data_IF_671946718028
#
_entry.id   IF_671946718028
#
_cell.length_a   1.000
_cell.length_b   1.000
_cell.length_c   1.000
_cell.angle_alpha   90.00
_cell.angle_beta   90.00
_cell.angle_gamma   90.00
#
_symmetry.space_group_name_H-M   'P 1'
#
loop_
_entity.id
_entity.type
_entity.pdbx_description
1 polymer ?
#
# COMPACT_ATOMS: atom_id res chain seq x y z
N UNK A 1 0.26 21.20 29.85
CA UNK A 1 -0.30 20.19 28.50
C UNK A 1 -0.40 21.54 26.95
N UNK A 2 -0.12 20.60 26.60
CA UNK A 2 -0.92 21.68 25.31
C UNK A 2 -2.17 21.31 24.60
N UNK A 3 -3.17 22.03 24.22
CA UNK A 3 -4.43 21.67 23.35
C UNK A 3 -4.20 20.47 22.58
N UNK A 4 -3.29 20.28 21.68
CA UNK A 4 -3.38 19.02 20.78
C UNK A 4 -2.61 17.71 21.73
N UNK A 5 -2.40 18.03 22.45
CA UNK A 5 -1.92 16.66 23.92
C UNK A 5 -3.29 16.12 24.40
N UNK A 6 -4.20 17.13 24.33
CA UNK A 6 -5.65 16.68 25.09
C UNK A 6 -6.73 15.93 24.35
N UNK A 7 -6.76 16.59 23.12
CA UNK A 7 -7.07 15.81 22.05
C UNK A 7 -6.67 14.60 21.65
N UNK A 8 -5.70 14.15 21.59
CA UNK A 8 -4.99 13.03 21.41
C UNK A 8 -5.29 12.05 22.41
N UNK A 9 -5.15 12.57 23.68
CA UNK A 9 -5.59 11.42 24.82
C UNK A 9 -7.26 11.33 24.55
N UNK A 10 -7.92 12.35 24.33
CA UNK A 10 -9.60 11.37 24.65
C UNK A 10 -9.44 10.57 23.25
N UNK A 11 -9.15 10.97 21.78
CA UNK A 11 -9.57 10.24 21.10
C UNK A 11 -8.99 9.01 21.08
N UNK A 12 -7.78 8.54 22.06
CA UNK A 12 -7.41 7.46 22.35
C UNK A 12 -8.09 6.35 23.41
N UNK A 13 -8.69 7.24 24.39
CA UNK A 13 -9.86 7.16 25.55
C UNK A 13 -10.85 6.33 24.56
N UNK A 14 -11.69 6.83 23.75
CA UNK A 14 -12.57 6.28 22.78
C UNK A 14 -12.30 5.42 21.48
N UNK A 15 -11.38 5.43 21.03
CA UNK A 15 -10.92 4.07 20.08
C UNK A 15 -10.77 3.04 21.32
N UNK A 16 -10.39 3.15 22.87
CA UNK A 16 -10.00 2.11 23.40
C UNK A 16 -11.54 1.53 23.97
N UNK A 17 -12.60 2.36 23.59
CA UNK A 17 -14.34 1.84 23.88
C UNK A 17 -14.77 1.46 22.98
N UNK A 18 -14.57 2.10 21.80
CA UNK A 18 -15.10 1.46 20.99
C UNK A 18 -14.75 0.12 20.22
N UNK A 19 -13.17 -0.26 20.31
CA UNK A 19 -12.77 -1.46 20.11
C UNK A 19 -13.08 -2.79 20.93
N UNK A 20 -14.11 -2.81 22.14
CA UNK A 20 -14.67 -3.79 22.77
C UNK A 20 -16.01 -4.40 22.10
N UNK A 21 -15.96 -3.30 20.83
CA UNK A 21 -17.29 -4.27 19.87
C UNK A 21 -16.56 -3.74 18.36
N UNK A 22 -15.28 -4.46 17.86
CA UNK A 22 -15.01 -3.71 17.23
C UNK A 22 -15.60 -3.67 15.38
N UNK A 23 -16.50 -4.56 15.24
CA UNK A 23 -17.38 -5.00 14.28
C UNK A 23 -18.59 -4.01 14.30
N UNK A 24 -19.16 -3.83 15.28
CA UNK A 24 -20.36 -2.68 15.04
C UNK A 24 -19.64 -1.25 15.10
N UNK A 25 -18.40 -1.15 15.08
CA UNK A 25 -17.41 0.42 15.44
C UNK A 25 -16.33 0.44 14.66
N UNK A 26 -16.68 -0.83 13.10
CA UNK A 26 -15.26 -0.39 12.45
C UNK A 26 -15.08 0.70 11.79
N UNK A 27 -16.26 1.48 11.05
CA UNK A 27 -15.71 3.19 10.91
C UNK A 27 -16.10 3.81 11.49
N UNK A 28 -16.14 3.88 12.96
CA UNK A 28 -16.25 5.14 13.98
C UNK A 28 -14.48 4.55 14.08
N UNK A 29 -14.01 3.45 14.59
CA UNK A 29 -12.58 3.22 14.91
C UNK A 29 -12.00 3.25 13.28
N UNK A 30 -12.07 3.86 12.15
CA UNK A 30 -11.18 3.63 11.51
C UNK A 30 -10.89 5.46 11.11
N UNK A 31 -11.85 6.26 11.27
CA UNK A 31 -12.48 7.59 11.66
C UNK A 31 -11.47 7.88 12.84
N UNK A 32 -11.30 7.33 13.83
CA UNK A 32 -10.87 7.53 15.04
C UNK A 32 -9.51 8.37 14.73
N UNK A 33 -8.71 7.01 14.28
CA UNK A 33 -7.27 6.60 13.53
C UNK A 33 -7.17 7.90 12.89
N UNK A 34 -7.95 8.04 11.78
CA UNK A 34 -7.67 8.85 10.72
C UNK A 34 -7.87 10.10 11.32
N UNK A 35 -8.39 10.70 12.37
CA UNK A 35 -8.28 12.04 12.93
C UNK A 35 -6.76 12.19 14.17
N UNK A 36 -6.72 10.83 14.45
CA UNK A 36 -5.91 10.81 15.36
C UNK A 36 -4.21 10.87 15.15
N UNK A 37 -4.16 10.57 14.00
CA UNK A 37 -3.06 10.33 13.04
C UNK A 37 -2.97 11.83 12.69
N UNK A 38 -3.73 13.24 12.71
CA UNK A 38 -3.23 14.42 12.24
C UNK A 38 -2.64 14.97 13.98
N UNK A 39 -3.10 14.39 14.46
CA UNK A 39 -2.17 15.20 16.21
C UNK A 39 -1.06 14.31 16.53
N UNK A 40 -1.37 12.98 16.45
CA UNK A 40 0.03 12.03 16.71
C UNK A 40 0.08 10.30 16.07
N UNK A 41 0.92 10.68 15.00
CA UNK A 41 0.94 9.75 13.85
C UNK A 41 1.66 8.82 14.51
N UNK A 42 2.38 8.28 15.41
CA UNK A 42 3.05 7.55 15.80
C UNK A 42 1.54 6.30 17.24
N UNK A 43 0.69 7.42 17.69
CA UNK A 43 0.07 6.42 18.63
C UNK A 43 -1.32 6.56 17.59
N UNK A 44 -1.36 6.84 16.62
CA UNK A 44 -2.41 6.23 15.54
C UNK A 44 -2.07 4.98 15.09
N UNK A 45 -1.09 4.77 14.29
CA UNK A 45 -0.44 3.73 13.72
C UNK A 45 0.29 2.84 15.13
N UNK A 46 0.37 3.03 16.16
CA UNK A 46 0.74 1.83 17.63
C UNK A 46 -0.88 1.34 18.13
N UNK A 47 -1.94 2.37 18.18
CA UNK A 47 -3.61 1.66 18.45
C UNK A 47 -3.73 0.54 16.93
N UNK A 48 -3.55 1.14 15.90
CA UNK A 48 -3.96 0.55 14.65
C UNK A 48 -3.46 -0.80 14.73
N UNK A 49 -2.05 -1.10 14.94
CA UNK A 49 -1.25 -2.23 14.57
C UNK A 49 -2.12 -3.10 15.88
N UNK A 50 -2.06 -2.34 17.39
CA UNK A 50 -2.91 -3.16 18.34
C UNK A 50 -4.40 -4.60 18.19
N UNK A 51 -5.08 -3.48 17.78
CA UNK A 51 -6.41 -3.87 16.95
C UNK A 51 -6.38 -4.82 16.18
N UNK A 52 -5.49 -4.49 14.62
CA UNK A 52 -5.26 -5.49 14.26
C UNK A 52 -4.49 -6.67 14.62
N UNK A 53 -3.52 -6.94 15.37
CA UNK A 53 -3.12 -8.06 16.28
C UNK A 53 -3.96 -8.80 17.13
N UNK A 54 -4.78 -7.79 17.60
CA UNK A 54 -5.88 -8.91 18.71
C UNK A 54 -6.84 -9.68 18.04
N UNK A 55 -7.30 -9.09 17.04
CA UNK A 55 -8.26 -9.53 15.71
C UNK A 55 -8.04 -10.33 14.94
N UNK A 56 -7.06 -10.37 14.70
CA UNK A 56 -5.75 -10.80 13.29
C UNK A 56 -6.51 -12.04 12.92
N UNK A 57 -6.46 -12.89 13.69
CA UNK A 57 -7.34 -14.14 13.07
C UNK A 57 -8.84 -14.17 12.50
N UNK A 58 -9.91 -13.26 13.39
CA UNK A 58 -11.06 -13.30 13.16
C UNK A 58 -11.68 -12.38 11.83
N UNK A 59 -10.45 -11.31 11.47
CA UNK A 59 -10.75 -10.53 10.35
C UNK A 59 -9.73 -11.53 9.12
N UNK A 60 -8.95 -12.57 8.79
CA UNK A 60 -8.74 -13.35 7.73
C UNK A 60 -8.76 -14.11 8.17
N UNK A 61 -9.62 -15.00 9.10
CA UNK A 61 -10.45 -16.48 8.88
C UNK A 61 -11.57 -15.98 8.43
N UNK A 62 -12.69 -14.92 8.96
CA UNK A 62 -13.73 -14.95 8.21
C UNK A 62 -13.96 -14.07 7.25
N UNK A 63 -14.29 -14.85 6.04
CA UNK A 63 -15.06 -13.61 4.89
C UNK A 63 -16.35 -12.95 5.21
N UNK A 64 -16.26 -12.20 6.38
CA UNK A 64 -17.11 -11.21 6.47
C UNK A 64 -17.20 -10.04 5.72
N UNK A 65 -17.71 -10.60 4.65
CA UNK A 65 -18.28 -10.04 3.20
C UNK A 65 -19.54 -9.38 4.63
N UNK A 66 -19.94 -8.37 4.97
CA UNK A 66 -20.01 -6.85 4.23
C UNK A 66 -18.19 -6.19 5.00
N UNK A 67 -17.71 -6.23 5.53
CA UNK A 67 -16.82 -5.45 6.28
C UNK A 67 -15.33 -5.52 6.26
N UNK A 68 -14.64 -6.68 5.00
CA UNK A 68 -13.24 -6.52 4.96
C UNK A 68 -12.46 -4.93 4.89
N UNK A 69 -13.00 -4.15 4.85
CA UNK A 69 -13.16 -2.04 4.51
C UNK A 69 -11.87 -1.70 6.12
N UNK A 70 -11.97 -2.32 7.13
CA UNK A 70 -11.44 -1.71 8.62
C UNK A 70 -10.15 -1.29 8.23
N UNK A 71 -9.00 -1.97 7.76
CA UNK A 71 -7.67 -1.73 7.43
C UNK A 71 -7.50 -0.77 6.04
N UNK A 72 -8.49 -1.04 5.28
CA UNK A 72 -8.39 0.02 4.03
C UNK A 72 -9.22 1.05 4.61
N UNK A 73 -9.94 1.17 5.41
CA UNK A 73 -10.90 2.07 5.92
C UNK A 73 -9.67 2.91 7.08
N UNK A 74 -9.02 2.33 7.48
CA UNK A 74 -8.01 3.43 8.28
C UNK A 74 -7.07 3.85 7.30
N UNK A 75 -6.50 3.51 6.54
CA UNK A 75 -6.04 4.14 4.88
C UNK A 75 -6.27 4.96 4.28
N UNK A 76 -7.84 4.74 4.31
CA UNK A 76 -8.61 6.01 3.53
C UNK A 76 -8.72 6.93 4.33
N UNK A 77 -9.47 6.55 5.56
CA UNK A 77 -9.60 8.17 6.44
C UNK A 77 -8.37 8.83 6.67
N UNK A 78 -6.97 8.31 6.63
CA UNK A 78 -5.50 8.70 6.82
C UNK A 78 -5.73 9.56 5.40
N UNK A 79 -5.97 8.96 4.33
CA UNK A 79 -5.81 9.77 3.12
C UNK A 79 -6.46 10.80 2.97
N UNK A 80 -7.96 10.46 3.21
CA UNK A 80 -8.77 11.33 3.71
C UNK A 80 -8.67 13.12 4.33
N UNK A 81 -8.42 12.56 5.78
CA UNK A 81 -7.85 13.60 6.65
C UNK A 81 -6.48 13.96 6.46
N UNK A 82 -5.28 13.78 5.51
CA UNK A 82 -4.19 13.92 5.39
C UNK A 82 -4.53 14.07 3.66
N UNK A 83 -2.93 13.16 3.44
CA UNK A 83 -3.13 12.92 2.09
C UNK A 83 -2.77 11.23 1.80
N UNK A 84 -2.26 10.91 0.34
CA UNK A 84 -2.13 9.95 0.02
C UNK A 84 -0.85 9.00 0.55
N UNK A 85 0.54 10.69 0.59
CA UNK A 85 1.55 10.24 1.45
C UNK A 85 1.86 10.46 2.67
N UNK A 86 0.68 10.53 3.39
CA UNK A 86 0.52 10.48 4.74
C UNK A 86 0.28 8.81 5.17
N UNK A 87 -0.70 8.71 3.88
CA UNK A 87 -0.97 7.36 4.01
C UNK A 87 -0.06 6.05 3.51
N UNK A 88 1.05 6.06 2.76
CA UNK A 88 1.78 5.57 2.43
C UNK A 88 3.26 5.78 3.60
N UNK A 89 3.35 6.84 4.39
CA UNK A 89 3.98 7.17 5.53
C UNK A 89 4.16 5.66 6.63
N UNK A 90 2.56 5.82 6.86
CA UNK A 90 2.17 5.18 7.66
C UNK A 90 2.60 3.79 8.17
N UNK A 91 2.16 2.85 6.86
CA UNK A 91 2.73 2.18 6.17
C UNK A 91 4.20 1.88 6.00
N UNK A 92 5.04 2.86 5.69
CA UNK A 92 6.26 2.73 5.73
C UNK A 92 6.48 2.38 7.16
N UNK A 93 6.34 2.85 8.37
CA UNK A 93 7.02 3.03 9.51
C UNK A 93 6.41 1.40 10.64
N UNK A 94 5.64 0.75 9.32
CA UNK A 94 5.02 -0.75 10.20
C UNK A 94 5.42 -1.68 8.76
N UNK A 95 6.36 -2.51 9.33
CA UNK A 95 6.19 -4.11 8.88
C UNK A 95 5.08 -4.75 8.80
N UNK A 96 4.58 -4.89 10.02
CA UNK A 96 3.63 -5.88 10.74
C UNK A 96 2.10 -5.39 9.51
N UNK A 97 1.95 -3.85 9.18
CA UNK A 97 0.49 -2.91 8.93
C UNK A 97 0.46 -3.81 7.26
N UNK A 98 2.32 -3.33 6.52
CA UNK A 98 1.99 -3.65 5.15
C UNK A 98 2.01 -5.11 5.20
N UNK A 99 2.25 -6.22 5.94
CA UNK A 99 2.11 -7.37 5.52
C UNK A 99 0.45 -7.97 5.44
N UNK A 100 0.07 -7.31 7.01
CA UNK A 100 -1.20 -7.65 7.01
C UNK A 100 -2.49 -7.14 5.74
N UNK A 101 -2.36 -6.27 5.42
CA UNK A 101 -3.03 -5.16 4.27
C UNK A 101 -2.36 -5.98 2.85
N UNK A 102 -1.21 -5.83 2.63
CA UNK A 102 -0.86 -6.24 1.61
C UNK A 102 -0.24 -7.68 0.82
N UNK A 103 -0.32 -8.09 1.98
CA UNK A 103 0.19 -9.76 2.07
C UNK A 103 -0.67 -10.51 2.49
N UNK A 104 -1.94 -10.64 3.76
CA UNK A 104 -2.79 -11.53 4.21
C UNK A 104 -4.17 -10.80 4.16
N UNK A 105 -4.47 -9.95 4.01
CA UNK A 105 -5.75 -9.66 3.77
C UNK A 105 -6.56 -9.98 1.86
N UNK A 106 -7.38 -10.10 2.46
CA UNK A 106 -7.62 -10.62 0.68
C UNK A 106 -8.64 -9.63 -0.63
N UNK A 107 -9.22 -8.75 0.86
CA UNK A 107 -10.07 -7.62 0.06
C UNK A 107 -9.72 -6.38 0.41
N UNK A 108 -8.62 -5.95 0.10
CA UNK A 108 -8.21 -4.58 0.37
C UNK A 108 -8.25 -4.23 -1.21
N UNK A 109 -8.52 -2.54 -1.13
CA UNK A 109 -9.28 -1.80 -1.88
C UNK A 109 -7.62 -1.72 -2.73
N UNK A 110 -7.39 -2.29 -3.91
CA UNK A 110 -6.40 -2.32 -4.56
C UNK A 110 -5.91 -0.65 -4.94
N UNK A 111 -6.84 -0.01 -5.13
CA UNK A 111 -7.08 1.16 -5.41
C UNK A 111 -5.96 2.23 -4.62
N UNK A 112 -5.74 2.22 -3.64
CA UNK A 112 -5.32 3.05 -2.17
C UNK A 112 -4.17 2.22 -2.18
N UNK A 113 -3.88 1.31 -2.03
CA UNK A 113 -2.17 0.25 -2.43
C UNK A 113 -1.44 1.07 -3.76
N UNK A 114 -1.88 0.90 -4.96
CA UNK A 114 -1.08 0.93 -6.25
C UNK A 114 -1.28 2.74 -5.53
N UNK A 115 -1.73 3.65 -5.34
CA UNK A 115 -1.63 5.05 -5.04
C UNK A 115 0.32 5.10 -4.40
N UNK A 116 -0.14 4.62 -2.94
CA UNK A 116 0.78 3.73 -1.75
C UNK A 116 1.92 3.39 -2.86
N UNK A 117 1.89 2.43 -3.66
CA UNK A 117 3.26 2.19 -4.28
C UNK A 117 3.65 3.22 -5.05
N UNK A 118 2.79 3.23 -6.02
CA UNK A 118 3.24 5.03 -7.15
C UNK A 118 3.94 6.17 -5.91
N UNK A 119 3.91 6.43 -4.49
CA UNK A 119 4.33 7.30 -3.78
C UNK A 119 5.60 6.55 -3.40
N UNK A 120 5.81 5.42 -3.61
CA UNK A 120 7.15 4.91 -3.21
C UNK A 120 7.74 4.93 -4.64
N UNK A 121 7.24 4.34 -5.62
CA UNK A 121 8.15 4.71 -6.91
C UNK A 121 8.39 6.54 -6.97
N UNK A 122 8.09 7.27 -6.91
CA UNK A 122 7.94 8.77 -6.97
C UNK A 122 9.22 8.77 -5.94
N UNK A 123 9.32 8.50 -4.74
CA UNK A 123 10.35 8.52 -3.72
C UNK A 123 11.89 7.72 -3.75
N UNK A 124 11.44 7.04 -5.17
CA UNK A 124 13.01 6.14 -4.84
C UNK A 124 12.99 5.12 -4.10
N UNK A 125 12.12 4.35 -3.65
CA UNK A 125 11.87 3.35 -2.01
C UNK A 125 11.94 2.39 -2.86
N UNK A 126 12.39 2.57 -3.59
CA UNK A 126 12.85 0.46 -4.19
C UNK A 126 12.94 -0.84 -3.77
N UNK A 127 13.35 -1.13 -2.45
CA UNK A 127 12.95 -1.89 -1.82
C UNK A 127 11.84 -2.17 -1.45
N UNK A 128 10.96 -1.06 -0.72
CA UNK A 128 9.47 -1.09 -0.48
C UNK A 128 8.67 -1.37 -1.70
N UNK A 129 9.04 -0.82 -3.03
CA UNK A 129 7.87 -1.32 -4.34
C UNK A 129 8.02 -2.44 -4.23
N UNK A 130 8.79 -3.28 -4.15
CA UNK A 130 9.65 -4.96 -4.65
C UNK A 130 8.61 -5.59 -3.09
N UNK A 131 8.85 -5.48 -2.36
CA UNK A 131 8.03 -5.77 -0.91
C UNK A 131 6.69 -5.86 -1.21
N UNK A 132 5.88 -4.94 -1.45
CA UNK A 132 4.66 -4.45 -1.36
C UNK A 132 3.96 -5.55 -2.91
N UNK A 133 4.65 -5.27 -3.89
CA UNK A 133 4.54 -6.38 -5.24
C UNK A 133 4.57 -7.51 -4.39
N UNK A 134 5.67 -7.96 -4.13
CA UNK A 134 6.05 -9.67 -3.54
C UNK A 134 4.68 -10.02 -2.62
N UNK A 135 4.07 -9.55 -1.55
CA UNK A 135 2.85 -9.40 -0.61
C UNK A 135 1.33 -9.49 -1.60
N UNK A 136 1.41 -8.33 -2.34
CA UNK A 136 0.56 -9.02 -2.66
C UNK A 136 0.13 -9.74 -3.84
N UNK A 137 1.12 -10.70 -4.51
CA UNK A 137 1.26 -11.52 -5.84
C UNK A 137 0.88 -12.46 -4.22
N UNK A 138 0.91 -12.95 -3.51
CA UNK A 138 1.23 -13.68 -2.15
C UNK A 138 -0.24 -13.65 -1.81
N UNK A 139 -1.07 -12.89 -1.69
CA UNK A 139 -2.41 -12.13 -0.56
C UNK A 139 -3.08 -12.59 -1.43
N UNK A 140 -3.19 -12.55 -3.34
CA UNK A 140 -4.81 -12.84 -4.12
C UNK A 140 -4.67 -14.35 -4.68
N UNK A 141 -5.85 -14.72 -4.85
CA UNK A 141 -6.07 -15.82 -5.83
C UNK A 141 -7.21 -14.58 -6.72
N UNK A 142 -6.59 -14.00 -7.65
CA UNK A 142 -7.33 -12.85 -8.17
C UNK A 142 -8.21 -13.76 -9.10
N UNK A 143 -9.67 -12.75 -8.26
CA UNK A 143 -10.53 -13.74 -9.47
C UNK A 143 -10.86 -13.15 -10.44
N UNK A 144 -11.21 -13.78 -11.85
CA UNK A 144 -11.34 -13.85 -13.35
C UNK A 144 -11.45 -12.36 -13.68
N UNK A 145 -12.27 -11.68 -13.29
CA UNK A 145 -12.36 -10.08 -13.56
C UNK A 145 -11.22 -9.56 -14.20
N UNK A 146 -10.70 -9.52 -15.70
CA UNK A 146 -9.69 -9.25 -16.61
C UNK A 146 -9.65 -8.13 -17.04
N UNK A 147 -10.79 -6.92 -16.11
CA UNK A 147 -10.18 -5.41 -16.66
C UNK A 147 -9.26 -4.59 -15.53
N UNK A 148 -9.45 -4.78 -14.30
CA UNK A 148 -8.97 -3.87 -13.25
C UNK A 148 -7.29 -4.55 -13.68
N UNK A 149 -7.12 -5.39 -13.50
CA UNK A 149 -5.30 -5.50 -13.22
C UNK A 149 -4.88 -4.99 -14.45
N UNK A 150 -5.16 -4.61 -15.88
CA UNK A 150 -4.32 -4.32 -16.76
C UNK A 150 -4.19 -2.49 -16.33
N UNK A 151 -5.31 -2.15 -16.07
CA UNK A 151 -5.47 -0.33 -15.59
C UNK A 151 -4.62 -0.36 -14.55
N UNK A 152 -4.23 -1.31 -13.47
CA UNK A 152 -3.32 -1.12 -12.51
C UNK A 152 -2.09 -0.85 -13.07
N UNK A 153 -1.66 -1.56 -13.71
CA UNK A 153 -0.39 -1.67 -14.67
C UNK A 153 -0.37 -0.85 -15.47
N UNK A 154 -0.40 -0.07 -16.09
CA UNK A 154 -0.70 0.96 -17.06
C UNK A 154 -0.66 2.29 -16.39
N UNK A 155 -1.00 2.16 -15.02
CA UNK A 155 -0.87 3.56 -13.85
C UNK A 155 0.54 3.49 -13.64
N UNK A 156 0.72 2.08 -12.89
CA UNK A 156 1.99 2.18 -11.99
C UNK A 156 3.56 2.07 -13.08
N UNK A 157 3.53 2.02 -14.81
CA UNK A 157 4.41 1.82 -15.62
C UNK A 157 4.54 3.62 -15.86
N UNK A 158 3.21 4.20 -16.43
CA UNK A 158 2.95 5.36 -16.14
C UNK A 158 3.85 6.37 -15.36
N UNK A 159 3.78 5.84 -14.28
CA UNK A 159 4.23 6.24 -13.22
C UNK A 159 5.78 6.08 -12.53
N UNK A 160 6.54 5.28 -12.90
CA UNK A 160 8.16 5.09 -13.41
C UNK A 160 8.44 5.50 -14.58
N UNK A 161 7.78 5.58 -15.74
CA UNK A 161 7.94 6.71 -16.65
C UNK A 161 8.02 8.15 -16.20
N UNK A 162 7.08 8.69 -15.97
CA UNK A 162 6.98 10.16 -15.55
C UNK A 162 7.57 10.67 -14.30
N UNK A 163 8.40 9.18 -12.86
CA UNK A 163 8.69 10.45 -12.22
C UNK A 163 10.39 10.88 -12.46
N UNK A 164 10.67 11.10 -14.11
CA UNK A 164 11.95 11.71 -14.35
C UNK A 164 13.13 11.38 -13.89
N UNK A 165 13.15 10.10 -12.85
CA UNK A 165 13.95 9.22 -11.91
C UNK A 165 14.55 8.11 -13.41
N UNK A 166 13.86 7.90 -14.82
CA UNK A 166 13.98 6.66 -15.41
C UNK A 166 13.43 7.29 -16.92
N UNK A 167 14.50 7.39 -17.43
CA UNK A 167 14.60 7.14 -19.11
C UNK A 167 14.41 5.60 -19.76
N UNK A 168 13.27 5.53 -19.92
CA UNK A 168 13.37 3.99 -20.61
C UNK A 168 13.45 4.32 -22.07
N UNK A 169 14.14 3.39 -22.94
CA UNK A 169 13.67 3.05 -24.09
C UNK A 169 12.11 2.76 -24.26
N UNK A 170 12.12 3.84 -25.48
CA UNK A 170 10.34 3.25 -25.59
C UNK A 170 10.53 1.77 -25.89
N UNK A 171 10.88 1.23 -26.35
CA UNK A 171 11.01 -0.01 -26.81
C UNK A 171 10.58 -1.56 -26.33
N UNK A 172 10.90 -1.78 -25.19
CA UNK A 172 11.26 -2.39 -24.24
C UNK A 172 9.86 -3.05 -23.56
N UNK A 173 8.98 -2.10 -22.69
CA UNK A 173 7.85 -2.42 -21.69
C UNK A 173 6.93 -1.99 -23.16
N UNK A 174 6.73 -1.21 -23.86
CA UNK A 174 5.04 -0.90 -24.13
C UNK A 174 5.08 -1.91 -25.31
N UNK A 175 5.73 -2.47 -25.87
CA UNK A 175 5.93 -3.93 -26.59
C UNK A 175 5.42 -5.16 -26.26
N UNK A 176 5.73 -5.50 -24.42
CA UNK A 176 5.30 -6.23 -23.80
C UNK A 176 3.84 -6.07 -23.44
N UNK A 177 3.01 -4.76 -23.25
CA UNK A 177 1.76 -5.04 -23.07
C UNK A 177 0.90 -4.79 -23.93
N UNK A 178 1.75 -4.70 -25.32
CA UNK A 178 0.78 -4.80 -26.50
C UNK A 178 0.53 -6.20 -27.06
N UNK A 179 1.11 -7.06 -26.39
CA UNK A 179 1.22 -8.79 -26.57
C UNK A 179 0.12 -9.26 -25.10
N UNK A 180 0.24 -8.95 -24.19
CA UNK A 180 -1.22 -9.64 -23.39
C UNK A 180 -2.56 -9.57 -24.32
N UNK A 181 -2.51 -10.87 -24.67
CA UNK A 181 -4.22 -11.73 -24.96
C UNK A 181 -4.91 -11.21 -23.72
N UNK A 182 -6.13 -10.70 -24.55
CA UNK A 182 -7.14 -10.38 -23.34
C UNK A 182 -8.10 -12.01 -22.99
N UNK A 183 -6.81 -12.36 -22.23
CA UNK A 183 -7.33 -14.17 -22.26
C UNK A 183 -6.35 -14.70 -21.31
N UNK A 184 -5.70 -13.74 -20.54
CA UNK A 184 -4.76 -14.11 -19.19
C UNK A 184 -5.33 -14.16 -17.88
N UNK A 185 -5.54 -15.16 -17.59
CA UNK A 185 -6.10 -14.97 -16.06
C UNK A 185 -4.97 -13.61 -14.67
N UNK A 186 -5.60 -12.72 -14.10
CA UNK A 186 -5.21 -11.78 -13.10
C UNK A 186 -4.08 -12.37 -12.76
N UNK A 187 -4.02 -13.32 -12.28
CA UNK A 187 -2.76 -14.41 -11.54
C UNK A 187 -1.35 -14.03 -12.43
N UNK A 188 -1.67 -14.13 -14.03
CA UNK A 188 -0.56 -14.48 -14.72
C UNK A 188 -0.16 -12.79 -15.41
N UNK A 189 -1.24 -12.47 -15.69
CA UNK A 189 -1.13 -10.54 -15.40
C UNK A 189 -0.51 -10.07 -14.58
N UNK A 190 -0.71 -10.39 -13.51
CA UNK A 190 0.04 -9.55 -11.99
C UNK A 190 1.13 -10.25 -11.88
N UNK A 191 1.60 -11.23 -12.03
CA UNK A 191 2.90 -12.15 -11.91
C UNK A 191 3.52 -11.29 -13.10
N UNK A 192 3.54 -11.63 -14.18
CA UNK A 192 4.08 -10.83 -15.02
C UNK A 192 4.70 -9.35 -15.57
N UNK A 193 3.44 -8.45 -14.38
CA UNK A 193 3.19 -7.24 -14.39
C UNK A 193 4.92 -6.77 -12.98
N UNK A 194 4.74 -7.38 -12.16
CA UNK A 194 5.56 -8.33 -11.23
C UNK A 194 7.12 -8.14 -11.47
N UNK A 195 7.23 -9.22 -12.36
CA UNK A 195 8.34 -9.22 -12.28
C UNK A 195 8.71 -8.78 -13.72
N UNK A 196 8.24 -7.27 -14.55
CA UNK A 196 8.80 -6.38 -15.21
C UNK A 196 9.01 -5.57 -14.79
N UNK A 197 8.00 -4.92 -13.45
CA UNK A 197 8.11 -3.62 -12.87
C UNK A 197 9.98 -3.98 -11.79
N UNK A 198 10.04 -5.60 -11.67
CA UNK A 198 11.27 -5.61 -10.51
C UNK A 198 12.05 -5.60 -11.43
N UNK A 199 12.21 -6.01 -12.71
CA UNK A 199 13.22 -6.20 -13.69
C UNK A 199 13.40 -4.30 -13.95
N UNK A 200 12.94 -3.88 -14.21
CA UNK A 200 12.91 -2.24 -14.31
C UNK A 200 14.08 -2.13 -13.02
N UNK A 201 13.24 -2.24 -12.09
CA UNK A 201 13.86 -1.69 -10.90
C UNK A 201 15.16 -1.86 -10.46
N UNK A 202 15.44 -3.42 -11.01
CA UNK A 202 16.65 -3.69 -10.79
C UNK A 202 17.73 -3.54 -11.50
N UNK A 203 17.59 -2.91 -12.96
CA UNK A 203 18.14 -1.81 -13.90
C UNK A 203 18.50 -0.64 -13.38
N UNK A 204 17.05 -0.17 -12.92
CA UNK A 204 17.89 1.45 -12.15
C UNK A 204 18.31 1.25 -11.26
N UNK A 205 18.30 -0.10 -9.97
CA UNK A 205 19.14 -0.02 -9.24
C UNK A 205 20.83 -0.43 -9.72
N UNK A 206 20.98 -0.73 -10.83
CA UNK A 206 22.10 -0.99 -11.45
C UNK A 206 22.96 0.34 -12.08
N UNK A 207 21.73 1.34 -12.57
CA UNK A 207 22.38 2.19 -12.95
C UNK A 207 22.87 3.45 -12.03
N UNK A 208 22.21 3.68 -11.30
CA UNK A 208 22.27 4.54 -9.85
C UNK A 208 23.57 3.96 -8.94
N UNK A 209 24.08 2.84 -9.00
CA UNK A 209 25.25 1.98 -7.99
C UNK A 209 26.14 1.84 -9.22
N UNK A 210 26.47 2.50 -10.44
CA UNK A 210 27.43 3.00 -11.45
C UNK A 210 27.71 4.14 -11.42
N UNK A 211 26.39 5.09 -11.63
CA UNK A 211 26.87 6.28 -11.39
C UNK A 211 27.32 6.98 -10.10
N UNK A 212 27.17 6.15 -8.21
CA UNK A 212 27.45 6.91 -7.37
C UNK A 212 29.35 6.08 -7.59
N UNK A 213 29.30 5.10 -7.83
CA UNK A 213 30.22 4.45 -8.07
C UNK A 213 31.70 5.87 -8.92
N UNK A 214 31.06 6.58 -9.94
CA UNK A 214 31.55 7.07 -10.94
C UNK A 214 31.73 8.70 -9.89
N UNK A 215 31.11 9.10 -9.45
CA UNK A 215 31.24 10.35 -8.32
C UNK A 215 32.06 10.09 -7.33
N UNK A 216 32.32 8.79 -6.80
CA UNK A 216 33.09 8.76 -5.82
C UNK A 216 34.61 8.39 -6.40
N UNK A 217 34.92 8.76 -7.56
CA UNK A 217 36.11 8.55 -7.98
C UNK A 217 36.83 9.71 -8.34
N UNK A 218 35.72 11.08 -8.63
CA UNK A 218 36.33 12.39 -8.89
C UNK A 218 36.19 12.86 -7.56
#
# INVERSE_FOLDING_TARGET
MTEKSDIANRLAECFNVLKTDYIQNAAALAESIGVLYLHDKERAISLWESLLKEHYAEIVEHEILDTGELSTDVLHQIKMCADIKSAAEALEKSDFLRQAIMGKMKDVSIFILIEIISCYILDGKTPLVKECLSLMLESKPLDDDEDDGLTWFEILLERVQNSGCFEFGDDCVLRRIDRYPMRMSDKKIYTEMTNVLTAVLDKIESKVARARAEVKIL
#
